data_IF_532251898295
#
_entry.id   IF_532251898295
#
_cell.length_a   1.000
_cell.length_b   1.000
_cell.length_c   1.000
_cell.angle_alpha   90.00
_cell.angle_beta   90.00
_cell.angle_gamma   90.00
#
_symmetry.space_group_name_H-M   'P 1'
#
loop_
_entity.id
_entity.type
_entity.pdbx_description
1 polymer ?
#
# COMPACT_ATOMS: atom_id res chain seq x y z
N UNK A 1 -17.11 -10.22 24.36
CA UNK A 1 -16.78 -10.09 23.44
C UNK A 1 -17.14 -8.86 23.03
N UNK A 2 -16.45 -7.30 22.84
CA UNK A 2 -16.70 -6.25 22.35
C UNK A 2 -17.30 -6.52 20.79
N UNK A 3 -18.61 -6.04 20.75
CA UNK A 3 -19.28 -6.36 19.63
C UNK A 3 -18.58 -5.16 18.80
N UNK A 4 -17.80 -5.41 17.72
CA UNK A 4 -16.70 -4.89 16.84
C UNK A 4 -18.08 -4.65 15.85
N UNK A 5 -18.77 -3.68 15.53
CA UNK A 5 -19.72 -2.91 14.52
C UNK A 5 -18.92 -2.80 13.42
N UNK A 6 -18.70 -3.96 12.41
CA UNK A 6 -17.69 -3.31 11.51
C UNK A 6 -18.83 -2.48 10.60
N UNK A 7 -18.06 -1.54 10.18
CA UNK A 7 -18.13 -0.24 9.32
C UNK A 7 -18.05 -0.59 7.80
N UNK A 8 -18.13 -1.30 7.12
CA UNK A 8 -18.02 -0.88 5.57
C UNK A 8 -17.21 0.05 4.98
N UNK A 9 -17.92 1.36 5.13
CA UNK A 9 -17.67 2.38 4.74
C UNK A 9 -16.43 2.79 5.16
N UNK A 10 -16.09 2.72 6.53
CA UNK A 10 -14.62 2.85 7.13
C UNK A 10 -13.47 1.93 6.31
N UNK A 11 -13.68 0.34 5.98
CA UNK A 11 -13.12 -0.21 5.47
C UNK A 11 -12.73 0.19 4.07
N UNK A 12 -13.51 0.91 3.71
CA UNK A 12 -13.50 1.26 1.88
C UNK A 12 -12.62 2.61 2.01
N UNK A 13 -12.87 3.47 2.88
CA UNK A 13 -11.99 4.74 3.16
C UNK A 13 -10.28 4.14 3.63
N UNK A 14 -10.67 3.51 4.73
CA UNK A 14 -8.88 2.94 4.46
C UNK A 14 -8.27 1.86 3.57
N UNK A 15 -9.09 1.34 2.76
CA UNK A 15 -8.47 0.73 1.98
C UNK A 15 -7.96 1.49 0.84
N UNK A 16 -8.82 2.67 0.22
CA UNK A 16 -8.63 3.69 -0.50
C UNK A 16 -7.34 4.45 0.16
N UNK A 17 -6.88 4.85 1.73
CA UNK A 17 -6.07 5.25 1.97
C UNK A 17 -4.85 4.38 1.64
N UNK A 18 -4.43 2.95 1.81
CA UNK A 18 -3.78 2.12 1.53
C UNK A 18 -3.00 2.23 0.35
N UNK A 19 -4.04 2.37 -0.63
CA UNK A 19 -3.37 2.92 -2.20
C UNK A 19 -2.83 3.60 -2.68
N UNK A 20 -3.52 4.90 -2.07
CA UNK A 20 -2.94 6.23 -2.14
C UNK A 20 -1.46 6.48 -1.31
N UNK A 21 -1.38 5.21 -0.36
CA UNK A 21 0.06 5.62 0.40
C UNK A 21 0.81 4.62 -0.02
N UNK A 22 0.50 3.53 -0.97
CA UNK A 22 1.41 2.46 -1.78
C UNK A 22 1.48 3.26 -2.72
N UNK A 23 1.13 3.85 -3.84
CA UNK A 23 1.38 4.82 -5.29
C UNK A 23 2.29 6.20 -4.18
N UNK A 24 2.34 6.53 -2.81
CA UNK A 24 3.30 7.77 -2.96
C UNK A 24 4.69 6.71 -2.20
N UNK A 25 4.91 5.85 -1.79
CA UNK A 25 5.75 4.95 -1.76
C UNK A 25 6.65 4.49 -3.17
N UNK A 26 5.86 3.92 -3.88
CA UNK A 26 6.29 3.84 -5.27
C UNK A 26 6.94 4.91 -5.69
N UNK A 27 6.55 5.74 -5.62
CA UNK A 27 7.00 7.39 -6.37
C UNK A 27 8.22 7.74 -5.79
N UNK A 28 8.45 7.30 -4.13
CA UNK A 28 9.23 7.79 -3.27
C UNK A 28 10.52 6.50 -4.18
N UNK A 29 10.37 5.34 -3.87
CA UNK A 29 11.10 4.54 -4.74
C UNK A 29 11.60 4.69 -6.33
N UNK A 30 10.98 5.46 -6.97
CA UNK A 30 10.95 5.65 -8.29
C UNK A 30 12.06 6.75 -8.24
N UNK A 31 12.17 7.75 -7.21
CA UNK A 31 12.91 8.92 -7.53
C UNK A 31 14.52 8.17 -6.85
N UNK A 32 14.93 7.49 -5.72
CA UNK A 32 15.76 6.74 -5.27
C UNK A 32 16.72 5.93 -6.29
N UNK A 33 15.71 5.34 -7.31
CA UNK A 33 16.03 4.50 -8.26
C UNK A 33 17.09 5.88 -9.85
N UNK A 34 16.59 6.70 -9.77
CA UNK A 34 16.72 7.68 -10.60
C UNK A 34 17.78 8.48 -10.34
N UNK A 35 18.34 8.18 -8.94
CA UNK A 35 19.87 8.75 -8.68
C UNK A 35 21.01 8.54 -9.28
N UNK A 36 21.86 9.09 -9.82
CA UNK A 36 23.28 8.89 -10.34
C UNK A 36 23.99 9.13 -9.67
N UNK A 37 25.08 7.90 -9.25
CA UNK A 37 26.18 7.84 -8.56
C UNK A 37 27.33 8.08 -9.12
N UNK A 38 27.73 8.85 -10.69
CA UNK A 38 28.22 8.58 -11.76
C UNK A 38 29.42 9.29 -11.41
N UNK A 39 30.45 9.12 -11.65
CA UNK A 39 31.63 10.29 -11.49
C UNK A 39 31.88 11.31 -11.78
N UNK A 40 30.17 12.33 -12.24
CA UNK A 40 30.21 13.15 -12.38
C UNK A 40 29.63 13.78 -10.88
N UNK A 41 28.75 12.87 -10.28
CA UNK A 41 28.71 13.14 -8.73
C UNK A 41 29.67 13.28 -7.31
N UNK A 42 30.50 11.98 -7.35
CA UNK A 42 31.61 11.54 -6.80
C UNK A 42 33.05 12.22 -7.26
N UNK A 43 33.58 12.58 -8.29
CA UNK A 43 34.89 12.48 -8.97
C UNK A 43 35.36 10.97 -9.05
N UNK A 44 36.75 11.04 -9.32
CA UNK A 44 37.48 10.18 -9.62
C UNK A 44 37.84 9.45 -8.06
N UNK A 45 38.17 10.18 -7.12
CA UNK A 45 38.65 9.78 -5.77
C UNK A 45 37.14 8.90 -5.01
N UNK A 46 35.85 9.81 -4.71
CA UNK A 46 35.09 9.68 -4.53
C UNK A 46 34.02 8.00 -4.97
N UNK A 47 34.42 7.04 -6.34
CA UNK A 47 34.39 6.06 -6.92
C UNK A 47 33.74 4.92 -5.86
N UNK A 48 35.13 4.60 -4.90
CA UNK A 48 34.38 3.49 -4.18
C UNK A 48 33.46 4.15 -2.92
N UNK A 49 33.31 5.01 -2.64
CA UNK A 49 32.04 5.84 -1.78
C UNK A 49 31.21 5.81 -3.05
N UNK A 50 30.75 6.15 -4.33
CA UNK A 50 29.65 6.32 -5.17
C UNK A 50 29.15 4.55 -5.07
N UNK A 51 30.03 3.54 -5.02
CA UNK A 51 29.48 2.00 -5.49
C UNK A 51 28.93 1.19 -4.15
N UNK A 52 29.27 1.93 -3.34
CA UNK A 52 28.49 1.69 -1.82
C UNK A 52 27.62 2.60 -1.61
N UNK A 53 27.41 4.13 -1.97
CA UNK A 53 26.26 4.60 -2.36
C UNK A 53 24.84 4.06 -2.97
N UNK A 54 25.60 3.82 -4.22
CA UNK A 54 24.76 2.94 -5.12
C UNK A 54 24.02 1.52 -5.01
N UNK A 55 24.63 1.01 -4.25
CA UNK A 55 24.50 -0.36 -3.57
C UNK A 55 22.91 -0.39 -2.73
N UNK A 56 23.79 0.93 -1.59
CA UNK A 56 22.41 0.96 -0.53
C UNK A 56 21.30 1.30 -1.08
N UNK A 57 21.42 2.51 -2.00
CA UNK A 57 20.37 3.57 -2.74
C UNK A 57 19.63 1.99 -3.14
N UNK A 58 20.18 1.24 -3.83
CA UNK A 58 19.48 0.24 -4.52
C UNK A 58 18.31 -0.76 -3.96
N UNK A 59 19.16 -1.17 -2.78
CA UNK A 59 18.65 -2.14 -1.36
C UNK A 59 17.39 -1.17 -0.71
N UNK A 60 17.29 0.16 -0.64
CA UNK A 60 16.41 1.06 -0.13
C UNK A 60 15.03 0.60 -1.27
N UNK A 61 15.47 1.29 -2.13
CA UNK A 61 14.34 1.43 -3.69
C UNK A 61 13.51 -0.49 -3.57
N UNK A 62 14.14 -1.55 -3.34
CA UNK A 62 13.54 -2.76 -3.31
C UNK A 62 13.02 -3.24 -2.26
N UNK A 63 13.32 -2.43 -0.69
CA UNK A 63 12.39 -2.39 0.36
C UNK A 63 11.20 -1.31 0.16
N UNK A 64 11.44 -0.23 -0.73
CA UNK A 64 10.11 0.42 -0.58
C UNK A 64 9.65 -0.07 -1.81
N UNK A 65 9.88 -0.37 -2.60
CA UNK A 65 8.89 -1.50 -4.00
C UNK A 65 7.92 -2.75 -2.86
N UNK A 66 8.61 -3.28 -2.48
CA UNK A 66 8.12 -4.38 -1.49
C UNK A 66 7.25 -3.53 -0.68
N UNK A 67 7.34 -3.38 0.14
CA UNK A 67 7.04 -2.24 1.14
C UNK A 67 5.37 -1.75 0.73
N UNK A 68 5.49 -0.91 -0.91
CA UNK A 68 4.00 -0.28 -1.62
C UNK A 68 3.50 -1.52 -2.00
N UNK A 69 3.88 -2.37 -2.72
CA UNK A 69 2.89 -3.84 -3.27
C UNK A 69 2.28 -4.18 -2.17
N UNK A 70 2.97 -4.82 -0.66
CA UNK A 70 2.45 -5.32 0.62
C UNK A 70 1.27 -3.98 1.01
N UNK A 71 1.55 -3.09 1.15
CA UNK A 71 1.02 -2.15 1.64
C UNK A 71 -0.54 -2.52 0.38
N UNK A 72 -0.39 -2.23 -0.89
CA UNK A 72 -1.67 -2.72 -1.82
C UNK A 72 -2.39 -3.44 -1.84
N UNK A 73 -1.83 -4.60 -1.59
CA UNK A 73 -1.93 -5.94 -0.90
C UNK A 73 -3.04 -6.09 0.19
N UNK A 74 -2.56 -4.92 1.22
CA UNK A 74 -3.33 -4.96 2.27
C UNK A 74 -4.78 -4.02 2.29
N UNK A 75 -4.70 -3.10 1.26
CA UNK A 75 -5.51 -2.29 0.73
C UNK A 75 -6.91 -3.06 0.14
N UNK A 76 -6.52 -4.16 -1.06
CA UNK A 76 -7.20 -4.70 -1.69
C UNK A 76 -7.79 -5.73 -0.25
N UNK A 77 -7.26 -6.52 0.16
CA UNK A 77 -7.91 -7.16 1.04
C UNK A 77 -9.13 -6.68 1.86
N UNK A 78 -8.77 -5.27 2.64
CA UNK A 78 -9.53 -4.39 3.36
C UNK A 78 -10.60 -3.92 2.35
N UNK A 79 -10.31 -3.67 1.39
CA UNK A 79 -11.36 -3.38 0.22
C UNK A 79 -12.44 -4.57 -0.01
N UNK A 80 -11.74 -5.97 -0.17
CA UNK A 80 -12.75 -7.06 -0.60
C UNK A 80 -13.68 -7.62 1.35
N UNK A 81 -13.11 -7.02 2.26
CA UNK A 81 -13.88 -6.99 3.46
C UNK A 81 -14.45 -6.38 3.45
N UNK A 82 -14.53 -5.17 3.43
CA UNK A 82 -15.87 -3.97 3.13
C UNK A 82 -16.80 -4.46 2.08
N UNK A 83 -16.58 -5.09 0.89
CA UNK A 83 -17.81 -5.74 0.23
C UNK A 83 -18.33 -7.04 0.31
N UNK A 84 -17.93 -7.71 1.56
CA UNK A 84 -18.16 -8.90 2.07
C UNK A 84 -19.06 -8.66 3.20
N UNK A 85 -18.94 -7.83 3.91
CA UNK A 85 -19.86 -6.48 4.72
C UNK A 85 -21.31 -6.50 4.33
N UNK A 86 -20.84 -5.66 3.02
CA UNK A 86 -22.03 -4.96 2.48
C UNK A 86 -22.71 -6.14 1.75
N UNK A 87 -22.62 -7.08 1.30
CA UNK A 87 -23.18 -8.14 0.94
C UNK A 87 -23.71 -8.71 1.71
N UNK A 88 -23.22 -8.89 2.89
CA UNK A 88 -23.81 -9.74 4.14
C UNK A 88 -25.11 -9.09 4.53
N UNK A 89 -24.77 -8.15 4.74
CA UNK A 89 -25.92 -6.96 5.63
C UNK A 89 -26.97 -6.52 4.32
N UNK A 90 -26.62 -6.68 2.93
CA UNK A 90 -27.56 -6.75 1.82
C UNK A 90 -28.65 -7.90 2.44
N UNK A 91 -28.03 -9.26 2.11
CA UNK A 91 -28.46 -10.74 2.15
C UNK A 91 -29.54 -10.59 3.53
N UNK A 92 -28.75 -10.04 4.60
CA UNK A 92 -30.05 -10.24 5.59
C UNK A 92 -31.67 -9.10 5.70
N UNK A 93 -31.05 -7.68 5.17
CA UNK A 93 -32.14 -6.82 4.96
C UNK A 93 -33.08 -7.11 3.95
N UNK A 94 -32.92 -8.07 2.96
CA UNK A 94 -33.70 -8.85 2.38
C UNK A 94 -34.36 -9.88 2.71
N UNK A 95 -33.58 -11.31 3.47
CA UNK A 95 -34.30 -12.28 4.28
C UNK A 95 -35.50 -11.31 5.21
N UNK A 96 -34.87 -10.37 6.17
CA UNK A 96 -35.75 -9.23 6.92
C UNK A 96 -36.93 -9.28 5.99
N UNK A 97 -37.06 -8.10 4.86
CA UNK A 97 -37.98 -7.48 4.64
C UNK A 97 -38.98 -8.73 3.94
N UNK A 98 -38.42 -10.10 3.65
CA UNK A 98 -39.41 -11.10 2.94
C UNK A 98 -40.78 -11.96 4.58
N UNK A 99 -39.93 -11.15 5.46
CA UNK A 99 -41.32 -11.54 6.61
C UNK A 99 -41.97 -10.49 6.77
N UNK A 100 -43.15 -10.70 6.39
CA UNK A 100 -44.63 -9.93 6.39
C UNK A 100 -45.28 -9.97 7.94
N UNK A 101 -45.30 -8.79 8.32
CA UNK A 101 -45.78 -8.87 9.83
C UNK A 101 -47.13 -9.02 9.41
#
# INVERSE_FOLDING_TARGET
MTQMRVQPQALTSHASYLSELAGKISQAASKGDAVDFGPESFGLVGQAFATQARTTSQQAVDQLNTFSERTDKLGQAVGECATSYTADDDDQASCLGKIEW
#
